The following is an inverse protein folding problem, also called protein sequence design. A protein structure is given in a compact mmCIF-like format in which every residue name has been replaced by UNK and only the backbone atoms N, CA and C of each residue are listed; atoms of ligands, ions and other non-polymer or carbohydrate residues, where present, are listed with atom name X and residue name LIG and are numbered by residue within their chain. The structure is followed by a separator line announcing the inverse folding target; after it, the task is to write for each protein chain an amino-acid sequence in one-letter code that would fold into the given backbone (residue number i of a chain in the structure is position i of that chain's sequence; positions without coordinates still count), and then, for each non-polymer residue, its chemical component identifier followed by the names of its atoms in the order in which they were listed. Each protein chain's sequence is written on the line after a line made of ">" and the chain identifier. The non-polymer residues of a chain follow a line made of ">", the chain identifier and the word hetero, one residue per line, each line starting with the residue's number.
data_IF_188176262309
#
_entry.id   IF_188176262309
#
_cell.length_a   1.000
_cell.length_b   1.000
_cell.length_c   1.000
_cell.angle_alpha   90.00
_cell.angle_beta   90.00
_cell.angle_gamma   90.00
#
_symmetry.space_group_name_H-M   'P 1'
#
loop_
_entity.id
_entity.type
_entity.pdbx_description
1 polymer ?
#
# COMPACT_ATOMS: atom_id res chain seq x y z
N UNK A 1 -19.42 -36.38 25.27
CA UNK A 1 -20.20 -36.28 24.17
C UNK A 1 -19.12 -36.69 22.82
N UNK A 2 -20.18 -38.03 22.21
CA UNK A 2 -19.44 -37.97 21.04
C UNK A 2 -19.65 -36.79 20.11
N UNK A 3 -18.32 -36.74 19.36
CA UNK A 3 -17.88 -35.59 18.58
C UNK A 3 -18.31 -36.48 17.18
N UNK A 4 -19.30 -36.24 16.54
CA UNK A 4 -20.10 -36.69 15.37
C UNK A 4 -19.03 -35.71 14.12
N UNK A 5 -18.97 -36.90 12.74
CA UNK A 5 -18.93 -36.38 11.99
C UNK A 5 -19.46 -34.77 11.45
N UNK A 6 -20.89 -35.12 11.25
CA UNK A 6 -21.54 -33.57 11.34
C UNK A 6 -21.17 -32.69 12.03
N UNK A 7 -21.05 -32.69 13.33
CA UNK A 7 -20.27 -31.25 13.94
C UNK A 7 -19.16 -31.07 13.14
N UNK A 8 -18.08 -31.91 13.02
CA UNK A 8 -16.99 -31.42 13.11
C UNK A 8 -17.28 -30.54 11.43
N UNK A 9 -18.20 -31.09 10.29
CA UNK A 9 -18.15 -30.38 9.09
C UNK A 9 -18.67 -29.13 9.51
N UNK A 10 -19.47 -28.90 9.99
CA UNK A 10 -20.45 -27.76 10.36
C UNK A 10 -19.48 -26.51 11.03
N UNK A 11 -18.20 -27.06 11.89
CA UNK A 11 -17.61 -26.21 12.56
C UNK A 11 -16.92 -25.65 11.66
N UNK A 12 -16.51 -26.45 10.52
CA UNK A 12 -15.60 -26.14 9.57
C UNK A 12 -16.22 -25.19 8.56
N UNK A 13 -17.68 -25.43 8.15
CA UNK A 13 -18.18 -24.72 7.17
C UNK A 13 -18.32 -23.78 7.67
N UNK A 14 -18.66 -22.92 9.51
CA UNK A 14 -18.74 -22.05 9.78
C UNK A 14 -17.11 -21.59 10.03
N UNK A 15 -16.02 -21.78 10.21
CA UNK A 15 -14.59 -21.61 10.72
C UNK A 15 -13.72 -21.04 9.04
N UNK A 16 -14.21 -22.05 7.75
CA UNK A 16 -13.26 -22.41 7.33
C UNK A 16 -11.93 -23.35 7.85
N UNK A 17 -11.88 -23.39 9.06
CA UNK A 17 -10.62 -24.30 9.82
C UNK A 17 -10.46 -25.51 9.45
N UNK A 18 -9.07 -26.04 9.23
CA UNK A 18 -8.54 -27.41 8.95
C UNK A 18 -9.71 -28.32 9.71
N UNK A 19 -9.65 -29.36 9.13
CA UNK A 19 -10.44 -30.90 9.76
C UNK A 19 -10.39 -31.18 11.11
N UNK A 20 -9.03 -31.39 10.86
CA UNK A 20 -8.49 -32.15 12.23
C UNK A 20 -8.39 -30.62 13.95
N UNK A 21 -8.12 -29.46 13.23
CA UNK A 21 -8.36 -28.56 14.04
C UNK A 21 -9.73 -28.60 14.84
N UNK A 22 -10.76 -28.41 13.62
CA UNK A 22 -11.90 -28.60 13.90
C UNK A 22 -12.69 -29.67 15.30
N UNK A 23 -11.98 -30.50 14.27
CA UNK A 23 -11.88 -32.30 15.46
C UNK A 23 -11.54 -31.95 17.02
N UNK A 24 -10.08 -31.13 17.27
CA UNK A 24 -9.89 -30.96 18.24
C UNK A 24 -10.57 -30.19 19.03
N UNK A 25 -10.86 -29.05 18.54
CA UNK A 25 -11.53 -27.90 19.43
C UNK A 25 -12.84 -28.36 19.78
N UNK A 26 -13.90 -29.00 19.24
CA UNK A 26 -15.14 -29.87 19.60
C UNK A 26 -14.65 -30.46 20.39
N UNK A 27 -13.81 -31.48 20.78
CA UNK A 27 -12.96 -32.54 21.14
C UNK A 27 -13.19 -31.72 23.21
N UNK A 28 -11.79 -30.98 23.06
CA UNK A 28 -11.69 -30.00 24.11
C UNK A 28 -13.25 -29.38 24.81
N UNK A 29 -13.89 -28.97 23.78
CA UNK A 29 -15.22 -28.18 24.28
C UNK A 29 -16.26 -29.06 24.71
N UNK A 30 -15.89 -29.96 24.51
CA UNK A 30 -16.74 -30.99 24.55
C UNK A 30 -18.17 -31.02 23.86
N UNK A 31 -18.05 -30.85 22.68
CA UNK A 31 -18.94 -30.58 21.48
C UNK A 31 -20.01 -28.91 21.84
N UNK A 32 -19.34 -28.13 22.62
CA UNK A 32 -20.15 -26.66 22.46
C UNK A 32 -19.69 -26.11 21.02
N UNK A 33 -20.03 -25.84 20.16
CA UNK A 33 -19.85 -25.35 18.89
C UNK A 33 -19.69 -23.69 19.12
N UNK A 34 -20.17 -22.72 20.04
CA UNK A 34 -19.11 -21.45 20.41
C UNK A 34 -18.16 -21.65 21.06
N UNK A 35 -18.02 -22.43 22.06
CA UNK A 35 -16.81 -22.71 22.68
C UNK A 35 -15.28 -22.94 21.90
N UNK A 36 -16.13 -23.43 20.96
CA UNK A 36 -15.15 -24.75 20.14
C UNK A 36 -14.77 -23.21 18.87
N UNK A 37 -15.35 -22.66 18.48
CA UNK A 37 -15.24 -21.59 17.39
C UNK A 37 -14.43 -20.28 18.16
N UNK A 38 -14.29 -19.94 19.69
CA UNK A 38 -13.47 -19.36 20.72
C UNK A 38 -12.37 -19.57 20.68
N UNK A 39 -11.98 -21.50 21.18
CA UNK A 39 -11.06 -22.26 21.23
C UNK A 39 -10.28 -21.73 19.73
N UNK A 40 -10.56 -22.51 18.60
CA UNK A 40 -9.86 -22.10 17.17
C UNK A 40 -9.58 -20.71 17.01
N UNK A 41 -9.86 -19.75 17.41
CA UNK A 41 -9.41 -18.00 16.96
C UNK A 41 -8.39 -17.97 18.23
N UNK A 42 -8.44 -18.19 19.44
CA UNK A 42 -7.32 -18.14 20.67
C UNK A 42 -6.21 -19.13 19.73
N UNK A 43 -6.27 -20.38 19.40
CA UNK A 43 -5.54 -21.42 18.74
C UNK A 43 -4.39 -20.34 17.76
N UNK A 44 -5.44 -20.14 16.78
CA UNK A 44 -4.78 -19.33 15.60
C UNK A 44 -3.92 -18.06 16.09
N UNK A 45 -4.15 -17.12 16.91
CA UNK A 45 -3.14 -16.41 17.50
C UNK A 45 -2.16 -17.04 18.06
N UNK A 46 -2.12 -17.71 19.07
CA UNK A 46 -0.59 -18.68 19.31
C UNK A 46 0.13 -19.18 18.04
N UNK A 47 -0.66 -20.06 16.77
CA UNK A 47 -0.19 -20.52 16.07
C UNK A 47 0.84 -19.15 14.66
N UNK A 48 0.05 -17.94 14.77
CA UNK A 48 0.32 -16.98 14.16
C UNK A 48 1.56 -16.52 14.59
N UNK A 49 1.83 -16.27 16.18
CA UNK A 49 3.02 -16.00 16.97
C UNK A 49 4.09 -16.73 16.80
N UNK A 50 3.98 -18.24 16.82
CA UNK A 50 4.62 -19.07 16.69
C UNK A 50 5.29 -19.50 14.96
N UNK A 51 5.16 -18.05 13.59
CA UNK A 51 4.77 -17.74 12.58
C UNK A 51 5.73 -16.93 12.43
N UNK A 52 6.00 -15.84 13.57
CA UNK A 52 6.61 -14.89 13.46
C UNK A 52 7.17 -14.37 12.66
N UNK A 53 8.39 -15.05 12.71
CA UNK A 53 9.69 -14.96 11.92
C UNK A 53 9.66 -15.72 10.27
N UNK A 54 8.48 -16.33 9.71
CA UNK A 54 8.12 -16.03 8.54
C UNK A 54 8.02 -14.85 7.70
N UNK A 55 8.62 -15.53 6.68
CA UNK A 55 9.07 -13.86 5.55
C UNK A 55 7.75 -13.84 4.76
N UNK A 56 7.24 -12.58 4.77
CA UNK A 56 5.85 -12.30 4.35
C UNK A 56 6.25 -11.14 3.25
N UNK A 57 6.58 -11.65 2.26
CA UNK A 57 7.04 -10.60 0.81
C UNK A 57 5.44 -10.11 -0.37
N UNK A 58 4.58 -11.60 -0.33
CA UNK A 58 3.37 -11.33 -1.13
C UNK A 58 2.40 -10.55 -0.16
N UNK A 59 1.41 -10.10 -1.19
CA UNK A 59 0.24 -9.44 -0.07
C UNK A 59 -0.60 -8.71 -1.27
N UNK A 60 -1.05 -7.88 -0.82
CA UNK A 60 -2.39 -6.67 -1.37
C UNK A 60 -2.34 -5.01 -0.57
N UNK A 61 -1.78 -4.20 -1.76
CA UNK A 61 -2.40 -3.04 -1.26
C UNK A 61 -3.91 -2.52 -1.32
N UNK A 62 -4.11 -1.80 -0.54
CA UNK A 62 -5.59 -1.15 -0.64
C UNK A 62 -5.54 0.20 -0.46
N UNK A 63 -6.65 1.09 -1.03
CA UNK A 63 -7.10 2.35 -0.60
C UNK A 63 -8.49 2.19 -0.41
N UNK A 64 -9.12 2.96 0.47
CA UNK A 64 -10.40 3.55 0.59
C UNK A 64 -10.37 4.88 0.77
N UNK A 65 -11.31 5.14 0.28
CA UNK A 65 -11.70 6.80 0.33
C UNK A 65 -12.92 6.93 0.53
N UNK A 66 -13.05 8.07 1.50
CA UNK A 66 -14.76 8.33 2.12
C UNK A 66 -14.66 9.97 2.65
N UNK A 67 -15.25 10.47 1.10
CA UNK A 67 -15.37 11.89 1.45
C UNK A 67 -13.71 12.83 1.37
N UNK A 68 -13.40 13.05 2.38
CA UNK A 68 -12.45 13.71 3.03
C UNK A 68 -11.83 13.30 3.83
N UNK A 69 -11.44 11.67 3.94
CA UNK A 69 -10.91 10.84 4.72
C UNK A 69 -10.14 9.74 4.04
N UNK A 70 -8.87 9.04 3.74
CA UNK A 70 -8.67 8.57 2.93
C UNK A 70 -7.55 7.73 4.26
N UNK A 71 -7.65 6.05 3.70
CA UNK A 71 -6.95 5.35 4.20
C UNK A 71 -6.34 4.34 3.30
N UNK A 72 -4.87 4.14 3.03
CA UNK A 72 -4.07 3.26 2.57
C UNK A 72 -3.35 2.10 3.51
N UNK A 73 -3.79 0.59 3.22
CA UNK A 73 -3.03 0.19 4.25
C UNK A 73 -2.26 -1.19 3.14
N UNK A 74 -1.56 -1.66 3.80
CA UNK A 74 -0.76 -3.38 2.65
C UNK A 74 -0.64 -4.30 4.06
N UNK A 75 -1.16 -5.39 3.51
CA UNK A 75 -1.15 -6.70 4.04
C UNK A 75 -0.50 -7.63 3.62
N UNK A 76 0.53 -8.29 3.84
CA UNK A 76 1.38 -9.10 3.65
C UNK A 76 0.73 -10.61 3.90
N UNK A 77 0.96 -11.61 3.37
CA UNK A 77 0.80 -12.95 3.08
C UNK A 77 2.29 -13.37 2.92
N UNK A 78 2.49 -15.28 2.92
CA UNK A 78 3.51 -15.93 3.07
C UNK A 78 3.62 -16.40 1.52
N UNK A 79 2.74 -16.67 1.03
CA UNK A 79 2.71 -17.19 -0.50
C UNK A 79 1.89 -16.21 -1.47
N UNK A 80 1.75 -16.14 -3.12
CA UNK A 80 1.39 -15.66 -3.63
C UNK A 80 0.04 -16.46 -4.07
N UNK A 81 -0.24 -17.57 -3.27
CA UNK A 81 -1.52 -18.50 -3.80
C UNK A 81 -2.52 -17.90 -2.98
N UNK A 82 -2.11 -17.31 -1.56
CA UNK A 82 -3.01 -16.56 -0.13
C UNK A 82 -3.11 -15.12 -0.90
N UNK A 83 -2.45 -14.07 -1.38
CA UNK A 83 -2.34 -13.13 -2.17
C UNK A 83 -3.31 -12.99 -3.69
N UNK A 84 -3.26 -14.78 -4.19
CA UNK A 84 -4.50 -14.40 -5.49
C UNK A 84 -5.60 -14.81 -4.91
N UNK A 85 -5.76 -15.17 -3.47
CA UNK A 85 -7.66 -15.45 -2.84
C UNK A 85 -8.31 -14.22 -2.76
N UNK A 86 -9.38 -13.96 -3.72
CA UNK A 86 -10.46 -13.55 -3.34
C UNK A 86 -10.63 -13.00 -2.13
N UNK A 87 -10.77 -13.94 -0.98
CA UNK A 87 -11.49 -13.92 0.30
C UNK A 87 -10.13 -13.19 0.96
N UNK A 88 -8.91 -13.29 0.64
CA UNK A 88 -8.22 -12.57 1.30
C UNK A 88 -8.26 -11.38 0.54
N UNK A 89 -8.08 -10.96 -0.59
CA UNK A 89 -8.17 -9.73 -1.14
C UNK A 89 -9.48 -8.78 -0.40
N UNK A 90 -10.56 -9.13 -0.33
CA UNK A 90 -12.10 -9.09 -0.01
C UNK A 90 -12.01 -8.63 2.04
N UNK A 91 -11.08 -9.34 2.47
CA UNK A 91 -10.55 -8.87 3.74
C UNK A 91 -9.39 -7.51 3.75
N UNK A 92 -8.75 -7.45 3.29
CA UNK A 92 -7.81 -6.29 2.79
C UNK A 92 -8.73 -5.14 2.64
N UNK A 93 -9.95 -5.07 1.60
CA UNK A 93 -10.51 -3.81 1.32
C UNK A 93 -11.48 -3.67 2.61
N UNK A 94 -12.20 -5.17 3.69
CA UNK A 94 -12.81 -4.44 4.48
C UNK A 94 -11.84 -4.23 5.85
N UNK A 95 -10.86 -4.36 5.60
CA UNK A 95 -9.94 -3.96 6.98
C UNK A 95 -9.56 -2.35 6.70
N UNK A 96 -9.24 -1.69 5.03
CA UNK A 96 -9.00 -0.49 5.41
C UNK A 96 -10.14 0.51 5.65
N UNK A 97 -11.76 -0.14 5.22
CA UNK A 97 -12.59 0.76 5.68
C UNK A 97 -13.17 0.52 7.32
N UNK A 98 -13.07 -0.70 7.82
CA UNK A 98 -12.82 -0.74 9.16
C UNK A 98 -11.73 0.28 9.83
N UNK A 99 -10.47 0.13 9.44
CA UNK A 99 -9.21 1.36 9.59
C UNK A 99 -9.71 2.69 9.42
N UNK A 100 -10.24 2.84 8.65
CA UNK A 100 -10.75 4.46 8.65
C UNK A 100 -12.14 4.48 9.69
N UNK A 101 -12.57 3.96 9.62
CA UNK A 101 -13.73 3.90 10.56
C UNK A 101 -13.14 4.00 12.47
N UNK A 102 -12.28 3.32 12.23
CA UNK A 102 -12.05 3.11 13.73
C UNK A 102 -10.29 3.95 14.68
N UNK A 103 -10.01 4.56 13.11
CA UNK A 103 -9.07 5.44 13.71
C UNK A 103 -9.13 6.54 13.06
N UNK A 104 -8.10 7.64 13.68
CA UNK A 104 -7.74 8.97 13.67
C UNK A 104 -6.67 9.60 13.15
N UNK A 105 -6.27 10.05 12.89
CA UNK A 105 -4.83 11.13 12.37
C UNK A 105 -4.65 11.22 11.02
N UNK A 106 -3.67 11.64 10.83
CA UNK A 106 -3.32 12.41 9.61
C UNK A 106 -1.66 11.56 9.11
N UNK A 107 -1.13 11.26 8.50
CA UNK A 107 0.01 10.30 7.65
C UNK A 107 0.07 9.04 8.87
N UNK A 108 1.18 8.71 8.71
CA UNK A 108 1.31 7.34 9.51
C UNK A 108 0.80 6.49 10.37
N UNK A 109 -0.19 5.83 10.29
CA UNK A 109 -1.25 4.81 11.43
C UNK A 109 -1.26 3.76 11.54
N UNK A 110 0.22 3.40 11.24
CA UNK A 110 0.35 1.87 11.10
C UNK A 110 0.32 1.00 12.44
N UNK A 111 0.86 1.64 13.40
CA UNK A 111 0.52 1.26 15.00
C UNK A 111 -1.01 1.25 15.24
N UNK A 112 -2.52 2.05 15.19
CA UNK A 112 -3.28 1.94 15.35
C UNK A 112 -3.56 1.03 14.43
N UNK A 113 -3.95 0.71 13.13
CA UNK A 113 -4.40 -0.25 12.15
C UNK A 113 -3.88 -1.46 12.77
N UNK A 114 -2.69 -1.72 13.04
CA UNK A 114 -2.36 -3.44 14.01
C UNK A 114 -3.15 -3.03 14.89
N UNK A 115 -3.06 -2.52 15.87
CA UNK A 115 -3.52 -2.49 17.51
C UNK A 115 -5.26 -3.39 16.62
N UNK A 116 -5.91 -2.82 15.65
CA UNK A 116 -7.40 -2.76 15.19
C UNK A 116 -7.27 -4.00 14.48
N UNK A 117 -6.48 -4.31 13.63
CA UNK A 117 -6.67 -5.63 12.73
C UNK A 117 -6.17 -6.96 13.29
N UNK A 118 -5.47 -6.76 14.28
CA UNK A 118 -4.82 -8.33 14.52
C UNK A 118 -5.35 -9.27 15.10
N UNK A 119 -6.48 -9.15 15.84
CA UNK A 119 -7.56 -9.83 16.00
C UNK A 119 -7.91 -10.65 15.04
N UNK A 120 -8.37 -10.21 14.02
CA UNK A 120 -9.16 -10.58 12.63
C UNK A 120 -8.03 -10.67 11.49
N UNK A 121 -6.80 -10.64 11.81
CA UNK A 121 -6.21 -11.19 10.94
C UNK A 121 -5.56 -12.29 11.56
N UNK A 122 -5.76 -12.90 13.00
CA UNK A 122 -5.96 -14.14 13.82
C UNK A 122 -6.96 -15.22 13.11
N UNK A 123 -8.13 -14.35 12.63
CA UNK A 123 -9.07 -15.74 12.07
C UNK A 123 -8.68 -15.85 10.60
N UNK A 124 -8.35 -15.06 9.86
CA UNK A 124 -8.02 -15.19 8.55
C UNK A 124 -6.49 -16.09 8.44
N UNK A 125 -5.80 -16.17 9.59
CA UNK A 125 -4.41 -17.16 9.84
C UNK A 125 -5.08 -18.26 10.08
N UNK A 126 -6.45 -19.02 10.98
CA UNK A 126 -7.63 -20.10 11.42
C UNK A 126 -7.61 -20.47 9.85
N UNK A 127 -8.04 -19.82 8.51
CA UNK A 127 -8.15 -20.41 7.33
C UNK A 127 -7.35 -20.78 6.11
N UNK A 128 -6.09 -20.05 6.40
CA UNK A 128 -5.09 -20.17 5.47
C UNK A 128 -3.57 -20.84 5.62
N UNK A 129 -4.02 -20.88 7.14
CA UNK A 129 -2.79 -21.38 7.90
C UNK A 129 -1.22 -20.39 7.44
N UNK A 130 -1.15 -19.26 7.05
CA UNK A 130 -0.13 -18.50 6.69
C UNK A 130 0.02 -17.17 7.29
N UNK A 131 1.00 -16.95 7.97
CA UNK A 131 1.49 -15.68 8.76
C UNK A 131 1.27 -14.39 7.53
N UNK A 132 -0.06 -13.57 8.41
CA UNK A 132 0.08 -12.46 7.64
C UNK A 132 0.15 -11.18 8.75
N UNK A 133 0.47 -10.13 8.10
CA UNK A 133 0.86 -9.34 8.79
C UNK A 133 0.36 -7.59 8.17
N UNK A 134 -0.48 -7.16 8.87
CA UNK A 134 -0.72 -5.43 8.71
C UNK A 134 0.49 -4.81 8.56
N UNK A 135 1.38 -4.12 7.25
CA UNK A 135 2.92 -3.92 7.43
C UNK A 135 2.82 -2.43 7.57
N UNK A 136 2.40 -1.90 6.95
CA UNK A 136 1.82 -0.65 6.93
C UNK A 136 0.52 -0.13 6.46
N UNK A 137 0.29 1.20 7.25
CA UNK A 137 -0.84 1.87 6.93
C UNK A 137 -0.60 3.63 7.08
N UNK A 138 -1.33 4.41 5.91
CA UNK A 138 -1.15 5.64 6.41
C UNK A 138 -2.79 6.34 5.68
N UNK A 139 -3.24 7.48 6.94
CA UNK A 139 -4.28 7.97 6.58
C UNK A 139 -4.10 9.72 6.19
N UNK A 140 -4.83 9.89 5.24
CA UNK A 140 -4.75 11.17 4.48
C UNK A 140 -6.31 12.01 5.20
N UNK A 141 -6.20 13.19 5.54
CA UNK A 141 -7.21 13.67 5.75
C UNK A 141 -7.37 14.96 4.98
N UNK A 142 -7.92 15.45 4.45
CA UNK A 142 -7.83 16.76 3.95
C UNK A 142 -8.64 18.06 3.69
N UNK A 143 -8.55 18.65 4.36
CA UNK A 143 -9.02 20.43 4.19
C UNK A 143 -9.64 21.10 3.33
N UNK A 144 -8.94 20.52 1.95
CA UNK A 144 -9.00 21.31 0.86
C UNK A 144 -8.70 20.22 -0.42
N UNK A 145 -9.21 20.19 -1.73
CA UNK A 145 -9.00 19.39 -2.85
C UNK A 145 -9.65 17.82 -2.05
N UNK A 146 -9.49 17.31 -3.38
CA UNK A 146 -10.03 15.76 -3.39
C UNK A 146 -8.94 14.92 -2.90
N UNK A 147 -9.18 13.93 -2.53
CA UNK A 147 -8.45 12.35 -1.91
C UNK A 147 -8.49 11.62 -2.95
N UNK A 148 -7.86 10.70 -3.83
CA UNK A 148 -8.15 10.07 -4.56
C UNK A 148 -7.15 8.99 -5.17
N UNK A 149 -7.64 7.59 -5.17
CA UNK A 149 -6.83 6.60 -5.46
C UNK A 149 -7.08 5.57 -6.66
N UNK A 150 -5.55 4.54 -6.96
CA UNK A 150 -5.91 3.93 -7.68
C UNK A 150 -5.40 2.34 -7.66
N UNK A 151 -5.74 1.40 -7.73
CA UNK A 151 -4.79 0.08 -7.50
C UNK A 151 -4.97 -0.29 -8.68
N UNK A 152 -3.82 -1.20 -9.11
CA UNK A 152 -2.91 -1.52 -9.91
C UNK A 152 -2.41 -3.15 -9.96
N UNK A 153 -2.99 -4.04 -10.97
CA UNK A 153 -2.51 -5.31 -10.85
C UNK A 153 -3.27 -5.96 -10.17
N UNK A 154 -4.27 -5.32 -9.28
CA UNK A 154 -5.70 -6.34 -8.58
C UNK A 154 -4.95 -6.31 -6.82
N UNK A 155 -4.47 -4.98 -6.63
CA UNK A 155 -3.63 -4.24 -5.53
C UNK A 155 -2.60 -4.88 -4.90
N UNK A 156 -1.53 -5.33 -6.37
CA UNK A 156 0.14 -5.70 -6.61
C UNK A 156 0.63 -4.03 -6.17
N UNK A 157 -0.46 -2.72 -6.22
CA UNK A 157 0.64 -1.38 -6.49
C UNK A 157 -0.77 -0.38 -6.14
N UNK A 158 -0.56 0.27 -5.21
CA UNK A 158 -1.49 1.33 -4.61
C UNK A 158 -0.90 2.64 -4.84
N UNK A 159 -1.76 4.03 -5.15
CA UNK A 159 -1.31 5.04 -4.69
C UNK A 159 -2.79 5.53 -4.23
N UNK A 160 -1.95 6.81 -3.44
CA UNK A 160 -3.44 7.79 -2.81
C UNK A 160 -2.48 9.09 -2.55
N UNK A 161 -3.50 9.71 -3.98
CA UNK A 161 -2.86 11.52 -3.62
C UNK A 161 -3.97 12.32 -3.09
N UNK A 162 -3.46 13.41 -2.04
CA UNK A 162 -4.62 14.44 -2.02
C UNK A 162 -3.74 15.70 -3.25
N UNK A 163 -4.93 16.39 -3.87
CA UNK A 163 -4.87 17.22 -4.60
C UNK A 163 -6.21 18.31 -4.82
N UNK A 164 -5.34 19.58 -4.96
CA UNK A 164 -6.31 20.77 -4.99
C UNK A 164 -6.66 21.21 -6.21
N UNK A 165 -7.02 21.91 -6.64
CA UNK A 165 -7.73 22.89 -8.04
C UNK A 165 -7.65 22.16 -9.09
N UNK A 166 -8.70 21.07 -9.19
CA UNK A 166 -9.41 20.12 -10.47
C UNK A 166 -10.29 18.99 -9.14
N UNK A 167 -11.55 19.29 -10.26
CA UNK A 167 -12.55 18.30 -9.86
C UNK A 167 -12.85 16.96 -10.92
N UNK A 168 -11.81 17.09 -11.84
CA UNK A 168 -12.26 16.83 -13.09
C UNK A 168 -11.50 15.17 -12.62
N UNK A 169 -12.51 14.06 -12.80
CA UNK A 169 -12.53 12.78 -12.76
C UNK A 169 -11.11 12.12 -13.44
N UNK A 170 -11.40 12.17 -14.82
CA UNK A 170 -10.49 11.63 -15.78
C UNK A 170 -8.85 12.58 -15.89
N UNK A 171 -9.25 13.80 -15.12
CA UNK A 171 -7.71 13.97 -14.74
C UNK A 171 -6.76 13.25 -13.18
N UNK A 172 -8.17 13.40 -12.35
CA UNK A 172 -7.45 12.84 -11.26
C UNK A 172 -7.02 11.77 -11.05
N UNK A 173 -7.94 10.35 -11.76
CA UNK A 173 -7.27 9.46 -12.24
C UNK A 173 -5.70 9.09 -13.34
N UNK A 174 -5.87 9.62 -13.77
CA UNK A 174 -4.51 10.06 -14.81
C UNK A 174 -2.92 10.17 -13.42
N UNK A 175 -3.71 11.37 -13.04
CA UNK A 175 -2.38 11.53 -12.15
C UNK A 175 -1.97 10.02 -11.18
N UNK A 176 -2.93 9.53 -11.00
CA UNK A 176 -2.72 8.40 -9.75
C UNK A 176 -2.09 7.32 -10.69
N UNK A 177 -2.86 7.01 -11.84
CA UNK A 177 -2.19 6.26 -13.11
C UNK A 177 -0.57 6.44 -13.25
N UNK A 178 -0.21 8.02 -13.92
CA UNK A 178 1.03 8.65 -14.06
C UNK A 178 1.70 8.02 -12.67
N UNK A 179 1.54 8.48 -11.39
CA UNK A 179 2.55 8.25 -10.13
C UNK A 179 2.52 6.79 -10.14
N UNK A 180 1.40 5.50 -10.70
CA UNK A 180 1.85 4.29 -10.54
C UNK A 180 2.83 4.10 -11.46
N UNK A 181 2.67 4.38 -12.85
CA UNK A 181 3.72 3.91 -13.85
C UNK A 181 5.02 4.43 -13.17
N UNK A 182 5.24 6.00 -13.22
CA UNK A 182 6.65 6.44 -13.35
C UNK A 182 7.30 6.83 -11.97
N UNK A 183 6.67 6.29 -11.17
CA UNK A 183 7.09 6.39 -9.85
C UNK A 183 8.42 7.77 -9.40
N UNK A 184 7.27 9.11 -9.23
CA UNK A 184 8.24 9.94 -9.13
C UNK A 184 8.56 10.10 -7.65
N UNK A 185 9.72 10.34 -7.37
CA UNK A 185 10.11 11.08 -5.81
C UNK A 185 9.41 11.89 -5.42
N UNK A 186 9.74 13.36 -5.99
CA UNK A 186 8.80 14.39 -5.50
C UNK A 186 8.05 15.31 -6.39
N UNK A 187 7.08 15.94 -5.86
CA UNK A 187 6.40 16.59 -7.00
C UNK A 187 6.50 17.57 -7.71
N UNK A 188 7.42 18.89 -6.92
CA UNK A 188 8.26 19.97 -7.55
C UNK A 188 10.14 19.58 -7.59
N UNK A 189 10.59 20.70 -8.46
CA UNK A 189 11.64 20.64 -7.88
C UNK A 189 12.20 21.27 -6.22
N UNK A 190 10.91 21.94 -5.87
CA UNK A 190 10.92 22.35 -5.12
C UNK A 190 11.30 21.63 -3.55
N UNK A 191 10.61 20.58 -3.51
CA UNK A 191 10.62 19.28 -2.65
C UNK A 191 11.77 18.73 -2.20
N UNK A 192 12.47 19.16 -3.41
CA UNK A 192 14.14 18.07 -3.45
C UNK A 192 15.20 18.37 -2.22
N UNK A 193 15.72 18.02 -1.53
CA UNK A 193 16.55 18.10 -0.64
C UNK A 193 18.01 18.70 -1.32
N UNK A 194 18.42 19.76 -0.24
CA UNK A 194 19.67 21.05 -1.85
C UNK A 194 20.77 19.64 -2.17
N UNK A 195 21.25 19.22 -1.22
CA UNK A 195 22.34 18.62 -0.80
C UNK A 195 22.12 17.30 -1.49
N UNK A 196 21.10 16.78 -2.07
CA UNK A 196 20.69 15.68 -3.74
C UNK A 196 20.54 16.89 -4.83
N UNK A 197 20.42 17.52 -4.79
CA UNK A 197 20.56 18.90 -5.98
C UNK A 197 22.43 18.92 -6.33
N UNK A 198 22.84 19.37 -5.15
CA UNK A 198 24.19 19.72 -4.95
C UNK A 198 24.91 18.42 -5.62
N UNK A 199 24.23 17.13 -5.30
CA UNK A 199 25.62 15.95 -5.55
C UNK A 199 25.13 15.74 -7.30
N UNK A 200 23.38 15.73 -7.52
CA UNK A 200 23.34 15.43 -8.83
C UNK A 200 24.34 16.49 -9.66
N UNK A 201 24.45 17.64 -9.21
CA UNK A 201 25.40 18.60 -10.09
C UNK A 201 26.40 18.34 -10.36
N UNK A 202 27.19 17.57 -9.53
CA UNK A 202 28.52 17.10 -9.12
C UNK A 202 28.69 15.96 -9.91
N UNK A 203 28.00 14.91 -9.68
CA UNK A 203 27.97 14.13 -11.10
C UNK A 203 28.15 14.15 -12.50
N UNK A 204 27.03 15.36 -12.69
CA UNK A 204 26.94 15.47 -13.94
C UNK A 204 27.70 16.51 -14.54
N UNK A 205 28.88 17.36 -13.62
CA UNK A 205 30.09 18.49 -13.85
C UNK A 205 31.25 17.43 -14.31
N UNK A 206 31.43 16.27 -13.24
CA UNK A 206 32.28 15.41 -13.45
C UNK A 206 32.25 14.56 -14.57
N UNK A 207 31.03 13.96 -14.84
CA UNK A 207 31.20 13.44 -16.15
C UNK A 207 31.46 14.53 -17.55
N UNK A 208 30.88 15.42 -17.08
CA UNK A 208 30.88 16.67 -18.34
C UNK A 208 32.92 16.56 -19.28
N UNK A 209 33.41 16.91 -17.59
CA UNK A 209 34.84 17.44 -16.73
C UNK A 209 35.38 16.17 -18.32
N UNK A 210 35.08 14.61 -17.46
CA UNK A 210 35.35 13.47 -18.32
C UNK A 210 35.59 13.36 -19.65
N UNK A 211 34.41 14.06 -20.28
CA UNK A 211 33.99 14.18 -21.63
C UNK A 211 35.01 15.05 -22.63
N UNK A 212 36.09 15.97 -21.77
CA UNK A 212 37.11 16.69 -22.34
C UNK A 212 36.01 18.04 -22.49
N UNK A 213 34.63 18.31 -22.00
CA UNK A 213 34.19 19.68 -22.25
C UNK A 213 34.55 20.93 -21.85
N UNK A 214 35.09 22.17 -22.33
CA UNK A 214 34.98 23.11 -21.97
C UNK A 214 34.29 24.09 -20.93
N UNK A 215 35.52 24.68 -19.76
CA UNK A 215 34.74 24.61 -18.69
C UNK A 215 33.41 25.69 -19.30
N UNK A 216 33.03 26.55 -19.72
CA UNK A 216 32.48 27.62 -20.29
C UNK A 216 30.98 26.84 -20.87
N UNK A 217 31.30 25.65 -21.40
CA UNK A 217 30.22 25.13 -22.06
C UNK A 217 29.76 24.13 -20.81
N UNK A 218 30.42 23.67 -20.26
CA UNK A 218 29.92 22.88 -18.66
C UNK A 218 28.55 23.28 -18.49
N UNK A 219 28.65 24.98 -17.79
CA UNK A 219 27.69 25.57 -17.12
C UNK A 219 26.61 25.48 -18.11
N UNK A 220 26.58 25.59 -19.09
CA UNK A 220 25.14 25.49 -19.92
C UNK A 220 24.88 24.77 -19.98
N UNK A 221 25.76 23.32 -20.30
CA UNK A 221 24.44 22.01 -20.52
C UNK A 221 24.61 21.18 -19.11
N UNK A 222 25.49 21.87 -18.07
CA UNK A 222 24.66 21.17 -16.67
C UNK A 222 23.42 21.68 -16.68
N UNK A 223 23.07 23.24 -16.81
CA UNK A 223 21.62 23.45 -16.31
C UNK A 223 20.45 22.34 -17.06
N UNK A 224 21.20 22.02 -18.83
CA UNK A 224 19.92 21.55 -19.05
C UNK A 224 20.11 20.23 -18.16
N UNK A 225 20.82 19.56 -18.22
CA UNK A 225 21.23 18.00 -17.34
C UNK A 225 20.03 18.12 -15.94
N UNK A 226 20.23 18.72 -15.24
CA UNK A 226 19.39 19.32 -14.10
C UNK A 226 18.05 19.22 -14.44
N UNK A 227 17.90 19.42 -15.44
CA UNK A 227 16.88 20.24 -16.17
C UNK A 227 15.92 18.95 -16.26
N UNK A 228 16.54 17.81 -17.21
CA UNK A 228 16.02 16.46 -17.13
C UNK A 228 15.87 16.24 -16.01
N UNK A 229 16.63 16.14 -15.01
CA UNK A 229 16.94 15.01 -14.20
C UNK A 229 15.30 15.56 -13.20
N UNK A 230 15.25 16.76 -13.57
CA UNK A 230 13.70 16.97 -12.70
C UNK A 230 12.67 16.57 -13.66
N UNK A 231 12.81 16.31 -15.09
CA UNK A 231 11.67 15.33 -15.74
C UNK A 231 11.87 14.23 -15.17
N UNK A 232 12.72 13.65 -14.69
CA UNK A 232 13.15 12.24 -14.35
C UNK A 232 12.32 11.90 -13.11
N UNK A 233 12.62 13.14 -11.79
CA UNK A 233 12.43 12.37 -10.52
C UNK A 233 10.99 13.47 -9.71
N UNK A 234 10.20 14.47 -10.90
CA UNK A 234 9.59 15.35 -10.05
C UNK A 234 8.05 15.13 -11.08
N UNK A 235 7.28 14.88 -9.97
CA UNK A 235 5.90 14.57 -10.50
C UNK A 235 4.98 15.37 -11.88
N UNK A 236 5.27 16.36 -10.81
CA UNK A 236 5.06 18.18 -12.52
C UNK A 236 5.56 18.26 -13.31
N UNK A 237 6.76 17.39 -13.60
CA UNK A 237 7.71 17.64 -14.74
C UNK A 237 8.08 16.71 -15.32
N UNK A 238 7.55 15.43 -15.01
CA UNK A 238 8.01 14.31 -15.88
C UNK A 238 6.97 14.34 -16.92
N UNK A 239 7.22 13.34 -18.29
CA UNK A 239 6.62 13.44 -19.37
C UNK A 239 5.26 12.64 -19.19
N UNK A 240 4.06 13.40 -19.61
CA UNK A 240 2.86 13.50 -19.11
C UNK A 240 2.33 11.40 -19.87
N UNK A 241 1.44 10.69 -18.80
CA UNK A 241 1.36 9.06 -19.24
C UNK A 241 0.36 9.38 -20.86
N UNK A 242 0.06 10.04 -20.95
CA UNK A 242 -1.21 10.75 -22.20
C UNK A 242 -0.41 11.22 -23.41
N UNK A 243 0.64 11.89 -23.29
CA UNK A 243 1.27 12.76 -24.30
C UNK A 243 2.98 13.07 -23.66
N UNK A 244 3.94 12.46 -23.68
CA UNK A 244 5.11 12.42 -23.50
C UNK A 244 5.91 14.12 -24.33
N UNK A 245 5.39 14.66 -24.92
CA UNK A 245 5.75 16.06 -25.31
C UNK A 245 5.12 16.83 -24.33
N UNK A 246 4.37 16.61 -22.92
CA UNK A 246 3.68 17.57 -22.33
C UNK A 246 4.25 17.18 -20.41
N UNK A 247 3.70 17.97 -19.86
CA UNK A 247 3.97 17.56 -18.45
C UNK A 247 2.87 18.14 -17.80
N UNK A 248 2.48 17.73 -16.45
CA UNK A 248 1.32 17.92 -15.39
C UNK A 248 1.30 18.94 -15.02
N UNK A 249 2.65 20.14 -15.33
CA UNK A 249 2.46 21.36 -14.60
C UNK A 249 1.96 21.91 -16.08
N UNK A 250 2.23 21.76 -17.23
CA UNK A 250 1.91 22.49 -18.33
C UNK A 250 0.33 22.27 -18.85
N UNK A 251 -0.53 20.90 -18.56
CA UNK A 251 -1.38 20.13 -18.98
C UNK A 251 -2.62 20.57 -17.83
N UNK A 252 -2.07 20.87 -16.65
CA UNK A 252 -3.55 21.04 -16.00
C UNK A 252 -2.35 22.21 -14.56
N UNK A 253 -1.78 23.93 -15.08
CA UNK A 253 -1.32 24.70 -14.14
C UNK A 253 -1.81 25.02 -12.91
N UNK A 254 -3.54 25.10 -12.71
CA UNK A 254 -3.82 25.28 -11.65
C UNK A 254 -3.96 24.38 -10.66
N UNK A 255 -3.48 22.79 -11.23
CA UNK A 255 -3.85 21.43 -9.73
C UNK A 255 -2.53 21.82 -9.00
N UNK A 256 -2.31 21.41 -7.77
CA UNK A 256 -1.67 21.80 -6.78
C UNK A 256 -1.30 20.25 -6.30
N UNK A 257 -0.95 18.90 -6.57
CA UNK A 257 -0.98 17.87 -5.66
C UNK A 257 0.28 17.99 -4.58
N UNK A 258 -0.90 17.55 -3.46
CA UNK A 258 -0.40 18.30 -1.93
C UNK A 258 0.77 16.78 -1.53
N UNK A 259 0.31 15.74 -1.99
CA UNK A 259 0.90 14.70 -1.36
C UNK A 259 0.51 13.38 -2.13
N UNK A 260 1.69 12.45 -2.16
CA UNK A 260 0.73 10.74 -2.41
C UNK A 260 1.74 10.25 -1.98
N UNK A 261 1.05 8.83 -1.64
CA UNK A 261 1.80 7.61 -1.21
C UNK A 261 1.32 6.75 -2.52
N UNK A 262 2.85 5.33 -3.00
CA UNK A 262 2.67 4.97 -3.67
C UNK A 262 3.45 3.86 -3.12
N UNK A 263 2.40 2.92 -3.08
CA UNK A 263 3.34 1.57 -2.65
C UNK A 263 3.14 0.43 -3.60
N UNK A 264 4.44 -0.81 -3.55
CA UNK A 264 4.58 -2.37 -4.17
C UNK A 264 4.42 -2.94 -2.97
N UNK A 265 3.85 -3.82 -3.56
CA UNK A 265 3.74 -5.54 -1.89
C UNK A 265 4.80 -5.50 -2.07
N UNK A 266 5.32 -5.62 -1.11
CA UNK A 266 6.86 -6.54 -0.99
C UNK A 266 7.94 -5.46 -0.79
N UNK A 267 7.90 -4.02 -1.15
CA UNK A 267 8.36 -2.90 -1.68
C UNK A 267 9.27 -2.51 0.02
N UNK A 268 10.19 -2.48 -0.12
CA UNK A 268 10.89 -2.04 0.58
C UNK A 268 10.65 -0.26 0.81
N UNK A 269 10.44 0.60 1.98
CA UNK A 269 10.46 1.80 1.87
C UNK A 269 11.27 2.73 1.80
#
# INVERSE_FOLDING_TARGET
>A
MAITAAMVKELRDKTDAGMMDCKKALTETNGDMEAAVELLRKSGMTKAEKRADKVTKEGKVFAYVDGKNAVMLEINCETDFVAGNEKFFDFVKEAAARVLAGTTGDGDITAKAQELENGNLAELFVKFGEKMVLRRAVRYEATAGNLVAYMHGNGRLGVLVEVEGSDDAELLKDICMHITAFSPEFITSKDIPQERVDKEKEIASAQLIAEGKPAAMIEKILVGKINKWYGEVCLMNQPWIRDDKSSLAKIAPGVTVKRFARWGVGQEA
#
